data_IF_112538496366
#
_entry.id   IF_112538496366
#
_cell.length_a   1.000
_cell.length_b   1.000
_cell.length_c   1.000
_cell.angle_alpha   90.00
_cell.angle_beta   90.00
_cell.angle_gamma   90.00
#
_symmetry.space_group_name_H-M   'P 1'
#
loop_
_entity.id
_entity.type
_entity.pdbx_description
1 polymer ?
#
# COMPACT_ATOMS: atom_id res chain seq x y z
N UNK A 1 10.22 12.66 101.89
CA UNK A 1 9.29 12.16 103.50
C UNK A 1 8.04 11.42 103.30
N UNK A 2 8.11 9.79 103.51
CA UNK A 2 6.91 9.21 104.49
C UNK A 2 5.75 9.46 103.01
N UNK A 3 4.80 8.36 102.85
CA UNK A 3 4.32 6.88 103.30
C UNK A 3 3.06 6.95 103.91
N UNK A 4 2.21 6.28 102.99
CA UNK A 4 1.44 5.62 103.87
C UNK A 4 -0.24 6.54 104.45
N UNK A 5 -1.30 6.25 104.38
CA UNK A 5 -2.11 4.82 104.05
C UNK A 5 -3.53 4.96 104.28
N UNK A 6 -4.63 4.57 103.34
CA UNK A 6 -5.27 3.67 103.35
C UNK A 6 -7.08 4.36 104.27
N UNK A 7 -7.99 3.80 104.01
CA UNK A 7 -9.09 3.10 104.57
C UNK A 7 -10.33 3.62 104.03
N UNK A 8 -11.67 2.82 104.06
CA UNK A 8 -12.42 1.72 103.28
C UNK A 8 -14.40 2.09 103.60
N UNK A 9 -14.48 1.20 103.05
CA UNK A 9 -15.64 0.73 103.00
C UNK A 9 -17.06 1.39 103.21
N UNK A 10 -18.58 1.37 102.37
CA UNK A 10 -18.84 0.24 102.38
C UNK A 10 -20.33 0.86 101.01
N UNK A 11 -20.49 -0.30 100.45
CA UNK A 11 -22.00 -0.34 99.24
C UNK A 11 -22.99 -1.02 100.12
N UNK A 12 -24.25 -1.88 99.79
CA UNK A 12 -24.58 -1.80 97.78
C UNK A 12 -25.88 -1.99 97.91
N UNK A 13 -26.50 -1.44 96.26
CA UNK A 13 -27.91 -2.50 96.13
C UNK A 13 -27.25 -2.75 94.29
N UNK A 14 -27.35 -4.38 94.24
CA UNK A 14 -28.28 -4.92 93.43
C UNK A 14 -28.73 -4.50 92.20
N UNK A 15 -28.92 -5.20 90.74
CA UNK A 15 -28.31 -6.68 90.41
C UNK A 15 -28.51 -6.28 88.53
N UNK A 16 -27.67 -6.22 88.14
CA UNK A 16 -27.50 -8.11 86.98
C UNK A 16 -27.05 -7.71 85.60
N UNK A 17 -26.68 -8.57 84.69
CA UNK A 17 -25.11 -8.49 84.83
C UNK A 17 -25.17 -9.73 83.77
N UNK A 18 -24.25 -9.79 82.59
CA UNK A 18 -23.28 -10.73 81.85
C UNK A 18 -22.94 -10.51 80.63
N UNK A 19 -21.48 -10.12 80.71
CA UNK A 19 -19.83 -10.70 80.51
C UNK A 19 -20.13 -11.13 79.55
N UNK A 20 -19.10 -10.42 78.54
CA UNK A 20 -17.65 -10.67 78.05
C UNK A 20 -17.04 -11.62 77.25
N UNK A 21 -15.64 -11.99 77.39
CA UNK A 21 -14.31 -10.88 77.32
C UNK A 21 -13.66 -10.02 76.09
N UNK A 22 -12.48 -9.39 76.60
CA UNK A 22 -12.00 -8.76 75.20
C UNK A 22 -10.50 -9.64 75.74
N UNK A 23 -8.91 -9.81 75.30
CA UNK A 23 -8.05 -8.15 75.02
C UNK A 23 -6.89 -8.15 73.93
N UNK A 24 -6.61 -6.81 73.88
CA UNK A 24 -4.91 -6.21 73.59
C UNK A 24 -4.28 -7.04 72.28
N UNK A 25 -3.45 -6.16 71.43
CA UNK A 25 -1.83 -5.59 71.60
C UNK A 25 -1.54 -4.69 70.57
N UNK A 26 -1.03 -3.25 70.63
CA UNK A 26 -0.30 -2.86 70.18
C UNK A 26 1.01 -3.59 69.23
N UNK A 27 0.97 -3.00 68.09
CA UNK A 27 2.53 -3.10 67.13
C UNK A 27 1.75 -1.68 66.13
N UNK A 28 2.97 -1.10 66.28
CA UNK A 28 3.05 0.21 65.30
C UNK A 28 4.05 -0.27 64.42
N UNK A 29 3.85 0.97 62.91
CA UNK A 29 4.40 1.00 61.66
C UNK A 29 4.17 0.35 60.36
N UNK A 30 4.68 0.41 59.59
CA UNK A 30 4.27 1.86 58.81
C UNK A 30 3.58 1.91 56.75
N UNK A 31 3.30 3.53 56.61
CA UNK A 31 3.27 3.38 55.64
C UNK A 31 2.58 2.77 54.48
N UNK A 32 1.78 3.06 53.88
CA UNK A 32 1.16 2.80 52.49
C UNK A 32 0.48 4.13 52.23
N UNK A 33 1.29 5.30 51.26
CA UNK A 33 0.88 6.03 50.76
C UNK A 33 0.05 5.68 49.74
N UNK A 34 -1.48 5.64 50.07
CA UNK A 34 -2.14 5.25 48.84
C UNK A 34 -2.60 6.49 47.33
N UNK A 35 -1.61 6.34 46.38
CA UNK A 35 -1.55 6.69 45.17
C UNK A 35 -2.57 6.65 44.86
N UNK A 36 -3.69 7.58 44.76
CA UNK A 36 -5.03 8.22 43.86
C UNK A 36 -4.19 7.90 42.77
N UNK A 37 -4.10 6.44 41.72
CA UNK A 37 -4.55 6.43 40.40
C UNK A 37 -5.20 7.27 40.08
N UNK A 38 -4.76 7.92 39.26
CA UNK A 38 -6.21 9.21 38.72
C UNK A 38 -6.80 8.38 37.95
N UNK A 39 -8.13 7.97 38.01
CA UNK A 39 -8.97 7.33 37.13
C UNK A 39 -8.93 8.47 36.08
N UNK A 40 -8.13 8.80 35.24
CA UNK A 40 -8.62 8.88 33.70
C UNK A 40 -10.18 8.51 33.79
N UNK A 41 -10.52 9.28 33.34
CA UNK A 41 -12.36 9.53 32.51
C UNK A 41 -12.14 9.34 31.34
N UNK A 42 -12.00 7.90 30.68
CA UNK A 42 -12.46 7.72 28.98
C UNK A 42 -12.89 8.59 28.89
N UNK A 43 -13.09 9.61 28.47
CA UNK A 43 -13.87 10.36 27.62
C UNK A 43 -14.63 9.84 26.61
N UNK A 44 -15.92 9.23 26.27
CA UNK A 44 -16.60 8.75 25.27
C UNK A 44 -16.45 9.58 24.07
N UNK A 45 -15.23 9.28 23.64
CA UNK A 45 -15.30 9.50 22.15
C UNK A 45 -16.67 8.86 21.15
N UNK A 46 -17.50 9.29 20.17
CA UNK A 46 -18.71 9.10 19.72
C UNK A 46 -17.48 7.92 18.73
N UNK A 47 -18.37 6.74 18.90
CA UNK A 47 -17.60 5.61 17.93
C UNK A 47 -17.74 6.41 16.25
N UNK A 48 -16.16 6.85 15.74
CA UNK A 48 -16.25 7.35 14.32
C UNK A 48 -16.06 5.87 13.32
N UNK A 49 -16.51 5.80 12.37
CA UNK A 49 -16.67 4.54 11.25
C UNK A 49 -15.87 5.30 10.38
N UNK A 50 -14.69 4.96 10.57
CA UNK A 50 -12.97 4.80 9.86
C UNK A 50 -13.63 4.71 8.05
N UNK A 51 -13.86 3.24 8.18
CA UNK A 51 -14.36 2.86 6.57
C UNK A 51 -15.04 3.77 5.96
N UNK A 52 -16.56 4.82 6.86
CA UNK A 52 -17.05 5.77 5.82
C UNK A 52 -16.87 7.02 5.75
N UNK A 53 -15.68 6.95 5.94
CA UNK A 53 -14.79 8.60 5.89
C UNK A 53 -14.47 8.84 4.34
N UNK A 54 -15.23 10.31 3.78
CA UNK A 54 -14.88 10.87 2.55
C UNK A 54 -13.98 10.26 1.71
N UNK A 55 -13.02 10.50 2.04
CA UNK A 55 -11.17 10.08 0.98
C UNK A 55 -11.66 8.17 1.03
N UNK A 56 -12.01 7.34 2.37
CA UNK A 56 -12.51 5.81 1.73
C UNK A 56 -13.16 5.42 1.14
N UNK A 57 -14.61 6.27 0.68
CA UNK A 57 -15.42 6.27 -0.11
C UNK A 57 -15.11 6.65 -1.58
N UNK A 58 -14.60 7.56 -1.68
CA UNK A 58 -13.34 7.97 -3.31
C UNK A 58 -12.76 7.12 -3.48
N UNK A 59 -12.02 6.08 -2.31
CA UNK A 59 -11.20 5.04 -2.55
C UNK A 59 -11.62 3.94 -3.13
N UNK A 60 -12.95 3.53 -2.43
CA UNK A 60 -13.96 2.39 -2.93
C UNK A 60 -14.53 2.76 -4.16
N UNK A 61 -14.89 3.42 -5.03
CA UNK A 61 -15.52 4.32 -5.95
C UNK A 61 -14.08 4.43 -7.11
N UNK A 62 -12.79 4.43 -6.65
CA UNK A 62 -11.62 4.38 -7.27
C UNK A 62 -11.75 2.78 -7.78
N UNK A 63 -12.08 1.51 -6.72
CA UNK A 63 -11.78 0.05 -7.16
C UNK A 63 -12.83 -0.05 -8.02
N UNK A 64 -14.14 0.35 -7.64
CA UNK A 64 -15.25 -0.06 -8.95
C UNK A 64 -14.82 0.47 -9.93
N UNK A 65 -14.12 1.64 -10.58
CA UNK A 65 -13.82 2.35 -11.78
C UNK A 65 -12.62 1.51 -12.28
N UNK A 66 -11.78 1.09 -11.90
CA UNK A 66 -10.57 0.07 -11.92
C UNK A 66 -10.91 -1.08 -12.14
N UNK A 67 -12.05 -1.48 -11.52
CA UNK A 67 -12.85 -3.15 -11.85
C UNK A 67 -13.39 -2.90 -13.15
N UNK A 68 -13.72 -1.87 -13.25
CA UNK A 68 -14.29 -1.23 -14.65
C UNK A 68 -13.32 -1.24 -15.96
N UNK A 69 -12.49 -0.57 -15.45
CA UNK A 69 -11.44 -0.28 -16.32
C UNK A 69 -11.11 -1.30 -16.98
N UNK A 70 -10.53 -2.74 -16.04
CA UNK A 70 -10.02 -3.97 -16.21
C UNK A 70 -11.25 -5.13 -17.49
N UNK A 71 -12.63 -4.72 -16.92
CA UNK A 71 -13.28 -5.66 -18.01
C UNK A 71 -13.42 -4.91 -19.05
N UNK A 72 -12.87 -3.47 -19.71
CA UNK A 72 -13.57 -2.95 -20.74
C UNK A 72 -12.16 -3.55 -21.48
N UNK A 73 -10.99 -3.66 -20.62
CA UNK A 73 -9.68 -3.54 -21.18
C UNK A 73 -9.12 -4.19 -22.82
N UNK A 74 -9.73 -5.36 -22.67
CA UNK A 74 -9.69 -6.37 -24.06
C UNK A 74 -10.04 -5.62 -24.82
N UNK A 75 -11.28 -5.35 -25.23
CA UNK A 75 -12.39 -4.83 -26.23
C UNK A 75 -12.47 -3.83 -26.84
N UNK A 76 -12.53 -2.92 -25.78
CA UNK A 76 -12.96 -1.46 -25.73
C UNK A 76 -11.73 -0.24 -25.12
N UNK A 77 -10.79 0.14 -26.23
CA UNK A 77 -9.68 0.45 -25.31
C UNK A 77 -9.85 2.20 -25.21
N UNK A 78 -11.05 2.53 -25.86
CA UNK A 78 -11.34 4.28 -25.24
C UNK A 78 -11.80 4.04 -24.06
N UNK A 79 -13.07 3.67 -23.81
CA UNK A 79 -13.88 2.93 -22.25
C UNK A 79 -13.23 2.80 -21.31
N UNK A 80 -12.06 2.06 -21.84
CA UNK A 80 -11.59 1.85 -20.49
C UNK A 80 -10.47 2.59 -20.08
N UNK A 81 -9.44 3.41 -21.01
CA UNK A 81 -8.45 4.39 -21.07
C UNK A 81 -9.67 5.17 -20.24
N UNK A 82 -10.67 5.62 -20.67
CA UNK A 82 -11.68 6.88 -19.64
C UNK A 82 -12.12 6.65 -17.90
N UNK A 83 -12.35 5.33 -18.22
CA UNK A 83 -12.25 4.67 -16.59
C UNK A 83 -11.47 4.49 -15.41
N UNK A 84 -10.60 4.25 -16.47
CA UNK A 84 -8.71 4.33 -16.02
C UNK A 84 -8.51 5.64 -15.25
N UNK A 85 -8.31 6.60 -16.55
CA UNK A 85 -8.43 7.80 -15.97
C UNK A 85 -8.57 8.63 -14.93
N UNK A 86 -10.08 8.22 -14.89
CA UNK A 86 -10.90 9.42 -13.78
C UNK A 86 -10.34 8.19 -12.71
N UNK A 87 -10.40 7.09 -12.45
CA UNK A 87 -10.12 6.57 -11.61
C UNK A 87 -8.45 7.03 -10.86
N UNK A 88 -7.30 7.00 -11.80
CA UNK A 88 -6.11 7.90 -11.62
C UNK A 88 -6.47 9.04 -10.56
N UNK A 89 -7.51 9.76 -11.39
CA UNK A 89 -7.83 11.66 -10.79
C UNK A 89 -8.36 11.50 -9.79
N UNK A 90 -9.10 10.42 -9.12
CA UNK A 90 -9.91 10.53 -7.95
C UNK A 90 -8.59 10.26 -7.32
N UNK A 91 -7.28 9.26 -7.08
CA UNK A 91 -6.17 9.19 -5.91
C UNK A 91 -5.93 10.41 -5.55
N UNK A 92 -5.66 11.84 -6.30
CA UNK A 92 -5.31 13.20 -5.63
C UNK A 92 -6.63 13.50 -5.35
N UNK A 93 -7.88 13.31 -5.73
CA UNK A 93 -8.79 13.91 -4.65
C UNK A 93 -9.00 13.16 -3.22
N UNK A 94 -8.89 11.85 -3.34
CA UNK A 94 -9.06 11.40 -2.25
C UNK A 94 -8.00 11.60 -0.88
N UNK A 95 -6.86 11.97 -1.42
CA UNK A 95 -5.91 12.28 -0.17
C UNK A 95 -6.33 14.16 0.05
N UNK A 96 -6.82 14.83 -1.13
CA UNK A 96 -7.37 16.10 -0.75
C UNK A 96 -7.96 16.04 0.15
N UNK A 97 -9.06 15.46 0.03
CA UNK A 97 -10.65 15.71 0.68
C UNK A 97 -10.04 14.66 2.51
N UNK A 98 -9.13 13.75 2.37
CA UNK A 98 -8.41 13.09 3.67
C UNK A 98 -7.93 14.53 4.54
N UNK A 99 -7.07 15.30 4.13
CA UNK A 99 -6.40 16.45 4.41
C UNK A 99 -7.66 17.97 4.69
N UNK A 100 -8.21 17.68 4.07
CA UNK A 100 -9.73 19.07 3.65
C UNK A 100 -10.54 18.75 5.16
N UNK A 101 -11.02 17.25 5.20
CA UNK A 101 -11.95 17.07 6.58
C UNK A 101 -11.24 16.56 7.64
N UNK A 102 -9.76 16.64 7.40
CA UNK A 102 -8.85 16.10 8.65
C UNK A 102 -9.24 14.58 8.63
N UNK A 103 -9.69 13.95 8.17
CA UNK A 103 -9.77 12.75 8.37
C UNK A 103 -9.01 11.77 7.29
N UNK A 104 -7.52 11.81 7.61
CA UNK A 104 -6.44 11.11 7.57
C UNK A 104 -6.40 9.93 8.26
N UNK A 105 -5.84 9.07 7.71
CA UNK A 105 -6.26 7.63 8.65
C UNK A 105 -5.41 6.56 8.18
N UNK A 106 -4.42 5.68 8.78
CA UNK A 106 -3.88 4.33 8.46
C UNK A 106 -4.22 3.96 7.31
N UNK A 107 -5.22 3.10 8.04
CA UNK A 107 -6.25 2.43 6.79
C UNK A 107 -6.39 3.08 5.57
N UNK A 108 -6.58 4.13 5.54
CA UNK A 108 -7.34 5.03 4.00
C UNK A 108 -5.82 5.27 3.50
N UNK A 109 -4.33 5.60 3.67
CA UNK A 109 -3.27 5.50 3.67
C UNK A 109 -2.83 4.14 2.94
N UNK A 110 -3.08 2.85 3.60
CA UNK A 110 -2.95 1.51 3.05
C UNK A 110 -3.62 1.03 1.76
N UNK A 111 -4.88 1.72 2.24
CA UNK A 111 -6.10 1.40 0.56
C UNK A 111 -5.71 1.71 -0.73
N UNK A 112 -5.42 3.08 0.20
CA UNK A 112 -4.81 4.26 -1.43
C UNK A 112 -3.63 3.54 -1.91
N UNK A 113 -2.41 3.21 -1.37
CA UNK A 113 -1.26 2.39 -2.33
C UNK A 113 -1.78 1.07 -2.71
N UNK A 114 -2.61 0.43 -1.76
CA UNK A 114 -2.85 -1.08 -2.42
C UNK A 114 -3.45 -0.72 -4.21
N UNK A 115 -4.68 0.01 -3.89
CA UNK A 115 -5.69 0.56 -4.59
C UNK A 115 -5.15 0.72 -6.28
N UNK A 116 -3.73 1.84 -5.84
CA UNK A 116 -2.83 2.20 -7.18
C UNK A 116 -1.90 0.71 -7.74
N UNK A 117 -1.19 0.00 -6.32
CA UNK A 117 -0.32 -1.23 -6.94
C UNK A 117 -1.15 -2.06 -7.78
N UNK A 118 -2.27 -2.06 -7.41
CA UNK A 118 -3.53 -3.09 -8.22
C UNK A 118 -3.76 -3.23 -9.48
N UNK A 119 -4.09 -1.89 -9.45
CA UNK A 119 -4.47 -1.55 -10.54
C UNK A 119 -3.52 -1.49 -11.69
N UNK A 120 -2.59 -0.26 -11.44
CA UNK A 120 -0.96 -0.71 -12.48
C UNK A 120 -0.51 -1.88 -12.86
N UNK A 121 -0.49 -2.95 -11.98
CA UNK A 121 -0.07 -4.51 -12.12
C UNK A 121 -0.92 -4.69 -13.08
N UNK A 122 -2.64 -4.91 -12.48
CA UNK A 122 -2.70 -5.61 -13.99
C UNK A 122 -2.82 -4.87 -15.26
N UNK A 123 -2.72 -3.83 -15.33
CA UNK A 123 -2.49 -3.05 -16.81
C UNK A 123 -1.28 -2.99 -17.00
N UNK A 124 -0.05 -3.58 -16.65
CA UNK A 124 1.18 -4.12 -16.99
C UNK A 124 1.47 -5.65 -17.00
N UNK A 125 0.16 -6.60 -16.58
CA UNK A 125 -0.23 -7.86 -16.42
C UNK A 125 -1.08 -7.86 -18.39
N UNK A 126 -1.69 -7.06 -18.57
CA UNK A 126 -2.24 -6.75 -19.93
C UNK A 126 -1.53 -6.53 -20.83
N UNK A 127 -0.68 -5.71 -20.47
CA UNK A 127 0.58 -5.17 -21.79
C UNK A 127 1.82 -6.73 -21.71
N UNK A 128 2.15 -7.48 -20.53
CA UNK A 128 2.96 -8.14 -20.77
C UNK A 128 2.16 -9.17 -22.11
N UNK A 129 1.66 -9.70 -21.42
CA UNK A 129 0.58 -10.46 -22.79
C UNK A 129 0.16 -10.09 -24.21
N UNK A 130 0.16 -8.46 -24.29
CA UNK A 130 -0.01 -8.00 -25.77
C UNK A 130 1.43 -7.76 -26.03
N UNK A 131 1.95 -7.47 -25.55
CA UNK A 131 3.74 -7.60 -25.55
C UNK A 131 4.59 -8.63 -25.36
N UNK A 132 4.43 -9.75 -25.69
CA UNK A 132 5.21 -10.96 -25.03
C UNK A 132 6.36 -11.47 -25.13
N UNK A 133 7.05 -10.24 -26.50
CA UNK A 133 8.31 -10.81 -26.09
C UNK A 133 8.90 -9.27 -25.70
N UNK A 134 8.71 -8.59 -24.62
CA UNK A 134 8.84 -7.71 -23.08
C UNK A 134 7.72 -7.80 -22.45
N UNK A 135 7.38 -9.53 -22.40
CA UNK A 135 6.99 -9.92 -21.01
C UNK A 135 7.79 -9.86 -19.53
N UNK A 136 9.43 -9.99 -19.79
CA UNK A 136 10.29 -10.06 -18.84
C UNK A 136 10.35 -8.49 -18.39
N UNK A 137 10.17 -7.48 -19.18
CA UNK A 137 10.56 -6.39 -18.62
C UNK A 137 9.28 -5.89 -17.54
N UNK A 138 7.99 -6.23 -18.01
CA UNK A 138 6.68 -6.04 -17.29
C UNK A 138 6.68 -6.18 -16.19
N UNK A 139 7.27 -7.97 -15.88
CA UNK A 139 6.98 -8.91 -14.87
C UNK A 139 8.22 -8.30 -13.91
N UNK A 140 9.08 -7.41 -14.60
CA UNK A 140 10.24 -6.59 -13.62
C UNK A 140 9.65 -5.77 -13.18
N UNK A 141 8.78 -4.80 -14.10
CA UNK A 141 8.61 -3.61 -13.61
C UNK A 141 7.12 -3.64 -12.34
N UNK A 142 6.49 -4.74 -12.54
CA UNK A 142 5.75 -5.50 -11.72
C UNK A 142 6.48 -5.72 -9.88
N UNK A 143 7.38 -6.63 -10.37
CA UNK A 143 7.76 -7.25 -9.10
C UNK A 143 8.36 -5.93 -8.30
N UNK A 144 9.65 -5.01 -8.93
CA UNK A 144 10.20 -3.89 -8.53
C UNK A 144 8.85 -3.29 -7.82
N UNK A 145 8.23 -2.64 -8.33
CA UNK A 145 7.13 -1.97 -8.10
C UNK A 145 6.24 -2.45 -6.73
N UNK A 146 5.86 -3.63 -6.46
CA UNK A 146 5.27 -4.26 -5.54
C UNK A 146 6.66 -4.37 -4.47
N UNK A 147 7.93 -4.66 -4.64
CA UNK A 147 9.10 -5.01 -3.67
C UNK A 147 9.05 -3.99 -2.82
N UNK A 148 9.54 -2.23 -4.13
CA UNK A 148 10.06 -1.20 -3.46
C UNK A 148 9.13 -0.38 -2.35
N UNK A 149 7.53 -0.89 -2.50
CA UNK A 149 6.35 -0.21 -1.97
C UNK A 149 6.09 -0.62 -0.91
N UNK A 150 5.81 -2.13 -0.57
CA UNK A 150 5.61 -3.16 0.49
C UNK A 150 7.12 -3.09 1.56
N UNK A 151 8.05 -3.17 0.99
CA UNK A 151 9.47 -3.00 1.94
C UNK A 151 9.39 -1.35 2.63
N UNK A 152 9.03 -0.51 1.68
CA UNK A 152 9.19 0.88 2.38
C UNK A 152 7.97 1.00 3.57
N UNK A 153 6.78 0.24 3.13
CA UNK A 153 5.13 0.44 3.99
C UNK A 153 5.87 -0.03 5.33
N UNK A 154 6.34 -1.39 5.19
CA UNK A 154 6.35 -2.86 6.22
C UNK A 154 8.02 -1.97 6.97
N UNK A 155 8.85 -1.07 6.76
CA UNK A 155 10.33 -0.51 6.74
C UNK A 155 9.21 0.47 8.39
N UNK A 156 8.50 0.92 7.52
CA UNK A 156 7.77 2.44 8.02
C UNK A 156 6.57 2.03 9.32
N UNK A 157 6.08 1.28 9.28
CA UNK A 157 5.17 0.50 10.32
C UNK A 157 5.80 -0.34 11.24
N UNK A 158 7.35 -0.95 11.45
CA UNK A 158 7.91 -1.71 12.51
C UNK A 158 8.81 -0.42 13.14
N UNK A 159 9.30 0.17 11.70
CA UNK A 159 10.36 1.67 12.05
C UNK A 159 10.03 2.81 13.06
N UNK A 160 8.43 3.06 12.35
CA UNK A 160 7.87 4.51 12.95
C UNK A 160 7.65 4.12 14.26
N UNK A 161 7.17 2.78 14.58
CA UNK A 161 6.29 2.89 16.23
C UNK A 161 7.56 2.70 16.91
N UNK A 162 9.02 2.83 16.60
CA UNK A 162 10.05 1.74 17.98
C UNK A 162 10.81 3.54 18.36
N UNK A 163 9.70 4.31 18.46
CA UNK A 163 10.46 5.47 19.04
C UNK A 163 11.30 6.69 18.49
N UNK A 164 11.07 7.64 17.64
CA UNK A 164 11.88 8.60 17.57
C UNK A 164 13.07 8.84 19.19
N UNK A 165 14.20 8.22 19.47
CA UNK A 165 15.00 8.55 20.13
C UNK A 165 15.94 8.63 19.75
N UNK A 166 16.58 9.78 19.29
CA UNK A 166 17.91 9.95 18.58
C UNK A 166 18.90 9.50 17.31
N UNK A 167 17.94 9.17 16.50
CA UNK A 167 18.61 9.30 15.38
C UNK A 167 17.55 9.71 14.17
N UNK A 168 17.44 11.11 13.77
CA UNK A 168 17.08 11.88 13.14
C UNK A 168 17.58 10.86 11.37
N UNK A 169 16.83 10.14 10.70
CA UNK A 169 17.38 9.20 9.87
C UNK A 169 17.25 10.64 8.33
N UNK A 170 18.78 10.71 8.11
CA UNK A 170 19.14 11.85 7.59
C UNK A 170 18.31 12.52 6.13
N UNK A 171 17.57 13.24 6.33
CA UNK A 171 17.10 14.04 5.07
C UNK A 171 17.70 14.33 4.32
N UNK A 172 19.24 14.46 4.73
CA UNK A 172 19.81 15.04 3.40
C UNK A 172 20.67 13.90 2.39
N UNK A 173 20.11 12.88 2.55
CA UNK A 173 20.95 11.73 1.37
C UNK A 173 20.66 11.65 -0.02
N UNK A 174 19.45 12.77 -0.44
CA UNK A 174 19.59 12.20 -2.01
C UNK A 174 18.35 13.54 -2.35
N UNK A 175 19.01 15.04 -2.73
CA UNK A 175 18.12 16.09 -3.18
C UNK A 175 17.20 15.43 -4.19
N UNK A 176 17.09 13.98 -5.18
CA UNK A 176 16.12 14.02 -6.02
C UNK A 176 14.82 13.08 -4.91
N UNK A 177 15.50 11.85 -4.03
CA UNK A 177 14.40 11.79 -3.25
C UNK A 177 13.23 12.87 -2.26
N UNK A 178 14.31 13.61 -2.04
CA UNK A 178 13.88 14.82 -0.89
C UNK A 178 12.31 15.41 -1.68
N UNK A 179 12.98 16.18 -2.95
CA UNK A 179 12.50 16.97 -3.90
C UNK A 179 11.36 16.07 -4.23
N UNK A 180 11.36 14.35 -4.71
CA UNK A 180 10.11 13.55 -4.95
C UNK A 180 8.70 13.38 -3.85
N UNK A 181 9.66 13.63 -2.43
CA UNK A 181 8.36 13.43 -2.01
C UNK A 181 8.29 15.11 -0.96
N UNK A 182 9.04 15.90 -1.19
CA UNK A 182 8.27 17.10 -0.33
C UNK A 182 7.59 17.97 -1.55
N UNK A 183 7.71 17.72 -2.65
CA UNK A 183 6.72 18.68 -3.45
C UNK A 183 5.69 17.91 -4.49
N UNK A 184 4.72 17.86 -3.52
CA UNK A 184 3.05 17.22 -3.98
C UNK A 184 3.14 17.72 -5.47
N UNK A 185 3.69 18.60 -6.04
CA UNK A 185 3.59 18.89 -7.65
C UNK A 185 4.12 17.34 -8.39
N UNK A 186 5.65 17.51 -8.00
CA UNK A 186 6.38 16.96 -8.61
C UNK A 186 5.96 15.55 -8.50
N UNK A 187 5.96 14.80 -7.12
CA UNK A 187 5.11 13.36 -6.86
C UNK A 187 4.15 13.25 -8.06
N UNK A 188 2.81 14.25 -7.55
CA UNK A 188 1.73 14.14 -8.80
C UNK A 188 2.17 13.96 -10.22
N UNK A 189 3.15 14.67 -10.61
CA UNK A 189 3.34 14.93 -12.30
C UNK A 189 4.42 13.45 -12.65
N UNK A 190 4.90 12.72 -11.82
CA UNK A 190 5.89 11.63 -11.55
C UNK A 190 5.18 10.74 -11.73
N UNK A 191 3.55 10.48 -11.04
CA UNK A 191 2.71 9.33 -10.93
C UNK A 191 1.97 9.69 -11.93
N UNK A 192 1.65 10.93 -12.22
CA UNK A 192 0.62 10.87 -14.05
C UNK A 192 1.16 10.69 -15.00
N UNK A 193 2.49 11.11 -15.01
CA UNK A 193 3.34 10.74 -16.60
C UNK A 193 3.98 9.43 -16.07
N UNK A 194 4.05 8.30 -15.12
CA UNK A 194 3.87 7.13 -15.50
C UNK A 194 2.94 6.63 -15.45
N UNK A 195 2.04 6.52 -15.38
CA UNK A 195 0.52 6.16 -15.45
C UNK A 195 0.14 6.28 -17.19
N UNK A 196 0.54 7.50 -18.17
CA UNK A 196 0.48 7.92 -19.15
C UNK A 196 1.07 7.33 -19.89
N UNK A 197 2.34 6.84 -19.74
CA UNK A 197 3.35 6.29 -20.30
C UNK A 197 2.91 5.02 -20.64
N UNK A 198 1.97 4.14 -19.21
CA UNK A 198 1.64 2.75 -19.56
C UNK A 198 0.34 2.78 -20.23
N UNK A 199 -0.45 3.46 -20.02
CA UNK A 199 -1.87 4.10 -20.67
C UNK A 199 -1.70 4.33 -22.41
N UNK A 200 -0.27 4.80 -22.70
CA UNK A 200 0.08 4.90 -23.62
C UNK A 200 0.79 3.65 -24.48
N UNK A 201 1.57 3.02 -23.74
CA UNK A 201 1.83 1.75 -24.35
C UNK A 201 1.01 0.90 -24.30
N UNK A 202 -0.58 0.88 -23.97
CA UNK A 202 -1.67 0.23 -23.98
C UNK A 202 -2.27 0.67 -25.36
N UNK A 203 -2.85 1.98 -25.44
CA UNK A 203 -3.48 2.66 -26.73
C UNK A 203 -2.85 2.23 -27.83
N UNK A 204 -1.07 1.81 -28.05
CA UNK A 204 -0.31 1.33 -28.81
C UNK A 204 -0.31 0.20 -29.23
N UNK A 205 -1.06 -0.67 -28.20
CA UNK A 205 -1.42 -2.32 -28.48
C UNK A 205 -2.67 -2.31 -28.99
N UNK A 206 -3.51 -1.10 -29.26
CA UNK A 206 -4.42 -1.37 -30.40
C UNK A 206 -4.47 -0.82 -31.73
N UNK A 207 -3.38 -0.09 -31.91
CA UNK A 207 -3.43 1.00 -32.77
C UNK A 207 -1.91 0.65 -33.92
N UNK A 208 -0.88 0.35 -33.35
CA UNK A 208 0.66 0.13 -33.99
C UNK A 208 1.03 -1.55 -34.47
N UNK A 209 0.63 -2.11 -36.09
CA UNK A 209 0.93 -2.63 -36.13
C UNK A 209 2.35 -3.01 -36.02
N UNK A 210 3.51 -2.73 -36.28
CA UNK A 210 5.03 -2.84 -35.93
C UNK A 210 5.15 -3.22 -34.41
N UNK A 211 3.99 -3.10 -33.16
CA UNK A 211 4.17 -3.64 -32.25
C UNK A 211 3.29 -4.69 -31.95
N UNK A 212 2.33 -4.99 -32.77
CA UNK A 212 1.69 -6.35 -32.97
C UNK A 212 2.39 -7.20 -33.90
N UNK A 213 1.85 -8.59 -32.98
CA UNK A 213 2.82 -9.94 -33.13
C UNK A 213 2.67 -9.89 -34.67
N UNK A 214 3.70 -10.86 -34.96
CA UNK A 214 3.89 -11.41 -36.70
C UNK A 214 2.85 -12.18 -37.13
N UNK A 215 1.97 -12.89 -36.35
CA UNK A 215 1.32 -13.34 -36.43
C UNK A 215 -0.53 -12.36 -37.87
N UNK A 216 -0.04 -11.09 -37.60
CA UNK A 216 -1.07 -10.60 -38.68
C UNK A 216 -0.40 -9.57 -39.89
N UNK A 217 0.89 -9.85 -39.77
CA UNK A 217 2.32 -9.62 -40.83
C UNK A 217 1.59 -10.22 -42.07
N UNK A 218 0.41 -9.74 -42.58
CA UNK A 218 0.67 -10.24 -44.33
C UNK A 218 1.66 -9.57 -45.14
N UNK A 219 2.78 -9.56 -45.53
CA UNK A 219 3.50 -9.07 -46.51
C UNK A 219 2.69 -8.54 -48.04
N UNK A 220 2.92 -7.43 -47.93
CA UNK A 220 2.29 -6.64 -49.45
C UNK A 220 2.69 -7.33 -50.30
N UNK A 221 3.74 -8.05 -50.53
CA UNK A 221 4.29 -9.14 -51.65
C UNK A 221 2.95 -9.82 -51.92
N UNK A 222 2.50 -9.99 -51.84
CA UNK A 222 1.17 -11.62 -52.02
C UNK A 222 1.77 -12.36 -51.43
N UNK A 223 3.22 -12.60 -50.93
CA UNK A 223 3.53 -14.07 -49.98
C UNK A 223 3.16 -13.91 -48.95
N UNK A 224 1.98 -14.79 -48.51
CA UNK A 224 1.77 -15.11 -47.38
C UNK A 224 2.97 -15.49 -46.13
N UNK A 225 2.79 -14.95 -44.84
CA UNK A 225 3.99 -15.44 -44.23
C UNK A 225 3.40 -16.83 -43.74
N UNK A 226 4.31 -17.84 -44.50
CA UNK A 226 3.71 -19.22 -44.91
C UNK A 226 2.60 -19.04 -44.92
N UNK A 227 2.46 -20.22 -45.70
CA UNK A 227 0.94 -20.92 -46.53
C UNK A 227 0.71 -21.51 -45.24
N UNK A 228 -0.11 -21.33 -44.56
CA UNK A 228 -0.56 -22.54 -43.94
C UNK A 228 -1.44 -23.65 -44.72
N UNK A 229 -0.48 -24.61 -45.08
CA UNK A 229 -1.40 -25.46 -46.27
C UNK A 229 -1.83 -26.44 -45.96
N UNK A 230 -3.46 -26.20 -46.25
CA UNK A 230 -4.42 -27.21 -45.36
C UNK A 230 -3.87 -28.64 -45.82
N UNK A 231 -3.82 -29.43 -44.71
CA UNK A 231 -3.39 -31.04 -44.59
C UNK A 231 -2.43 -31.46 -44.16
N UNK A 232 -1.33 -30.25 -43.01
CA UNK A 232 -0.10 -30.78 -42.83
C UNK A 232 -0.61 -30.80 -41.35
N UNK A 233 -0.40 -32.37 -40.86
CA UNK A 233 -0.56 -32.36 -39.35
C UNK A 233 -0.02 -31.33 -38.54
N UNK A 234 1.13 -31.00 -38.80
CA UNK A 234 2.22 -30.39 -38.42
C UNK A 234 1.82 -28.43 -38.07
N UNK A 235 1.00 -27.93 -38.79
CA UNK A 235 0.42 -27.01 -39.02
C UNK A 235 -0.81 -27.11 -38.56
N UNK A 236 -1.42 -25.91 -37.19
CA UNK A 236 -2.72 -26.47 -36.91
C UNK A 236 -3.42 -24.85 -38.17
N UNK A 237 -4.87 -25.02 -38.76
CA UNK A 237 -4.97 -24.42 -39.81
C UNK A 237 -5.52 -22.91 -39.24
N UNK A 238 -5.10 -21.78 -39.78
CA UNK A 238 -5.42 -19.99 -39.53
C UNK A 238 -6.61 -20.34 -38.75
N UNK A 239 -8.03 -21.02 -39.23
CA UNK A 239 -9.09 -20.94 -38.51
C UNK A 239 -8.72 -21.55 -37.49
N UNK A 240 -8.09 -22.82 -37.05
CA UNK A 240 -7.96 -23.02 -35.35
C UNK A 240 -7.46 -21.68 -34.55
N UNK A 241 -6.79 -21.05 -34.94
CA UNK A 241 -5.88 -19.65 -34.07
C UNK A 241 -6.86 -18.84 -33.80
N UNK A 242 -8.32 -19.20 -34.63
CA UNK A 242 -9.20 -17.57 -34.11
C UNK A 242 -10.78 -18.61 -34.25
N UNK A 243 -10.26 -19.95 -33.91
CA UNK A 243 -11.75 -20.76 -33.71
C UNK A 243 -12.33 -19.97 -32.45
N UNK A 244 -11.69 -19.86 -31.32
CA UNK A 244 -11.89 -19.32 -29.70
C UNK A 244 -12.20 -18.15 -29.76
N UNK A 245 -12.99 -17.37 -29.24
CA UNK A 245 -13.26 -15.73 -29.48
C UNK A 245 -11.78 -15.63 -28.05
N UNK A 246 -11.88 -16.08 -27.31
CA UNK A 246 -10.91 -16.09 -26.38
C UNK A 246 -9.47 -16.33 -26.42
N UNK A 247 -8.80 -16.78 -27.64
CA UNK A 247 -7.66 -17.32 -28.07
C UNK A 247 -6.92 -16.14 -28.53
N UNK A 248 -5.33 -16.14 -28.17
CA UNK A 248 -4.63 -15.00 -28.68
C UNK A 248 -4.44 -14.35 -29.56
N UNK A 249 -5.10 -15.23 -30.56
CA UNK A 249 -5.20 -14.71 -32.36
C UNK A 249 -6.43 -14.14 -32.15
N UNK A 250 -7.48 -14.46 -31.48
CA UNK A 250 -8.93 -14.11 -32.02
C UNK A 250 -8.81 -12.29 -31.14
N UNK A 251 -8.03 -12.58 -29.87
CA UNK A 251 -8.30 -10.89 -29.32
C UNK A 251 -7.18 -10.14 -29.52
N UNK A 252 -6.14 -10.45 -30.58
CA UNK A 252 -5.10 -9.84 -31.17
C UNK A 252 -5.65 -9.03 -32.50
N UNK A 253 -6.56 -9.51 -33.52
CA UNK A 253 -7.28 -9.49 -34.52
C UNK A 253 -8.42 -8.52 -34.17
N UNK A 254 -8.92 -8.43 -32.60
CA UNK A 254 -9.95 -7.80 -32.23
C UNK A 254 -9.22 -6.43 -32.11
N UNK A 255 -8.43 -6.33 -31.69
CA UNK A 255 -7.53 -4.86 -31.03
C UNK A 255 -6.95 -4.09 -32.20
N UNK A 256 -6.94 -5.27 -33.43
CA UNK A 256 -6.12 -4.29 -34.67
C UNK A 256 -6.52 -2.94 -35.21
N UNK A 257 -5.87 -2.06 -35.17
CA UNK A 257 -6.67 -0.97 -36.10
C UNK A 257 -7.97 -0.31 -35.61
N UNK A 258 -7.94 -0.27 -34.52
CA UNK A 258 -9.00 0.60 -33.80
C UNK A 258 -9.01 2.18 -33.73
N UNK A 259 -7.68 2.52 -33.29
CA UNK A 259 -6.97 3.88 -33.30
C UNK A 259 -5.95 4.38 -34.22
N UNK A 260 -5.51 5.66 -33.81
CA UNK A 260 -4.78 6.26 -35.06
C UNK A 260 -3.31 6.18 -33.81
N UNK A 261 -2.16 5.85 -34.05
CA UNK A 261 -0.83 5.65 -33.39
C UNK A 261 0.09 6.78 -33.48
N UNK A 262 -0.48 7.66 -34.22
CA UNK A 262 0.82 9.31 -34.17
C UNK A 262 0.46 9.83 -32.13
N UNK A 263 -0.75 9.90 -31.70
CA UNK A 263 -0.81 10.22 -30.60
C UNK A 263 -0.53 9.32 -29.30
N UNK A 264 -0.38 8.02 -29.26
CA UNK A 264 -0.10 7.37 -28.21
C UNK A 264 1.89 7.25 -28.06
N UNK A 265 1.80 7.28 -29.70
CA UNK A 265 3.57 7.59 -29.75
C UNK A 265 4.12 8.65 -29.30
N UNK A 266 3.55 9.92 -29.54
CA UNK A 266 4.22 11.15 -28.83
C UNK A 266 3.99 11.21 -27.34
N UNK A 267 2.63 10.36 -26.44
CA UNK A 267 2.41 10.34 -25.38
C UNK A 267 3.49 9.68 -24.68
N UNK A 268 3.93 8.26 -25.20
CA UNK A 268 4.96 7.34 -25.29
C UNK A 268 6.25 7.96 -24.76
N UNK A 269 6.42 8.65 -26.08
CA UNK A 269 8.03 8.82 -26.09
C UNK A 269 7.78 10.30 -25.27
N UNK A 270 7.30 11.35 -24.76
CA UNK A 270 7.07 12.25 -23.95
C UNK A 270 6.83 11.87 -21.98
N UNK A 271 6.72 10.81 -22.25
CA UNK A 271 6.40 10.46 -20.25
C UNK A 271 7.54 9.06 -20.34
N UNK A 272 8.58 8.69 -21.26
CA UNK A 272 8.96 7.83 -21.11
C UNK A 272 10.32 8.22 -20.04
N UNK A 273 10.98 9.45 -19.92
CA UNK A 273 11.82 9.32 -19.42
C UNK A 273 11.80 9.68 -17.69
N UNK A 274 10.61 9.77 -17.16
CA UNK A 274 9.84 10.54 -16.06
C UNK A 274 9.55 8.71 -15.62
N UNK A 275 8.67 7.97 -16.74
CA UNK A 275 8.63 6.68 -16.31
C UNK A 275 9.79 5.65 -15.70
N UNK A 276 11.18 6.42 -16.61
CA UNK A 276 12.42 5.56 -16.27
C UNK A 276 12.82 6.09 -14.76
N UNK A 277 12.89 7.66 -14.72
CA UNK A 277 13.51 8.30 -13.59
C UNK A 277 12.20 7.24 -12.37
N UNK A 278 11.10 7.31 -12.73
CA UNK A 278 9.83 6.78 -11.21
C UNK A 278 10.58 5.26 -11.05
N UNK A 279 11.42 4.51 -11.83
CA UNK A 279 12.00 3.17 -11.93
C UNK A 279 13.10 3.19 -10.91
N UNK A 280 13.91 4.19 -11.30
CA UNK A 280 15.07 4.02 -10.49
C UNK A 280 14.30 4.83 -9.12
N UNK A 281 13.83 5.51 -8.74
CA UNK A 281 13.31 5.96 -7.38
C UNK A 281 12.86 4.68 -6.84
N UNK A 282 11.88 3.77 -7.30
CA UNK A 282 11.23 2.59 -6.86
C UNK A 282 12.56 1.38 -6.34
N UNK A 283 13.96 1.37 -6.93
CA UNK A 283 15.08 0.80 -6.76
C UNK A 283 15.86 1.61 -5.24
N UNK A 284 15.80 2.78 -5.41
CA UNK A 284 16.48 3.12 -4.42
C UNK A 284 16.15 3.26 -3.22
N UNK A 285 14.28 3.79 -3.42
CA UNK A 285 13.51 2.98 -2.24
C UNK A 285 13.49 1.71 -1.30
N UNK A 286 13.42 0.90 -2.56
CA UNK A 286 13.89 -0.60 -2.18
C UNK A 286 15.18 -0.76 -1.12
N UNK A 287 16.50 -0.66 -1.91
CA UNK A 287 17.49 -0.19 -1.17
C UNK A 287 17.23 0.12 0.43
N UNK A 288 16.83 1.22 0.08
CA UNK A 288 16.77 2.36 1.57
C UNK A 288 15.95 1.54 2.48
N UNK A 289 14.69 1.24 1.79
CA UNK A 289 13.64 1.01 3.23
C UNK A 289 14.69 -0.39 3.79
N UNK A 290 15.10 -2.01 2.92
CA UNK A 290 15.92 -2.34 3.04
C UNK A 290 17.00 -2.16 4.68
N UNK A 291 17.73 -1.70 3.66
CA UNK A 291 18.89 -1.07 5.16
C UNK A 291 18.33 -0.59 6.18
N UNK A 292 17.54 0.39 6.20
CA UNK A 292 16.52 0.97 7.43
C UNK A 292 16.51 -0.25 8.16
N UNK A 293 15.30 -1.55 7.65
CA UNK A 293 15.07 -2.46 8.59
C UNK A 293 16.11 -3.09 8.61
N UNK A 294 17.35 -3.43 8.45
CA UNK A 294 18.54 -3.84 8.74
C UNK A 294 19.39 -3.44 9.81
N UNK A 295 19.36 -2.26 9.82
CA UNK A 295 19.58 -1.41 10.70
C UNK A 295 18.51 -1.38 12.12
N UNK A 296 17.34 -1.55 12.12
CA UNK A 296 16.38 -2.24 13.26
C UNK A 296 16.84 -3.52 13.84
N UNK A 297 17.21 -4.08 12.91
CA UNK A 297 17.58 -5.72 12.93
C UNK A 297 18.79 -5.85 14.17
N UNK A 298 19.46 -4.98 13.36
CA UNK A 298 20.95 -4.51 14.20
C UNK A 298 21.32 -4.72 15.36
N UNK A 299 20.12 -3.35 15.72
CA UNK A 299 19.72 -3.03 16.90
C UNK A 299 19.59 -3.63 17.88
N UNK A 300 18.15 -4.68 17.79
CA UNK A 300 17.63 -5.01 18.58
C UNK A 300 17.82 -6.06 18.95
N UNK A 301 19.16 -6.78 17.94
CA UNK A 301 20.07 -8.07 18.29
C UNK A 301 21.23 -7.56 19.41
N UNK A 302 21.62 -6.07 19.05
CA UNK A 302 22.25 -5.54 20.28
C UNK A 302 22.21 -5.84 21.46
N UNK A 303 20.75 -5.10 21.54
CA UNK A 303 19.79 -5.04 22.85
C UNK A 303 19.65 -6.99 23.60
N UNK A 304 19.40 -7.38 22.66
CA UNK A 304 19.56 -8.82 22.71
C UNK A 304 20.86 -9.34 23.34
N UNK A 305 21.74 -8.91 23.08
CA UNK A 305 23.30 -9.07 23.80
C UNK A 305 24.22 -10.39 22.69
N UNK A 306 23.32 -9.97 21.26
CA UNK A 306 24.05 -10.91 20.48
C UNK A 306 24.85 -10.08 19.27
N UNK A 307 25.74 -10.95 18.69
CA UNK A 307 26.02 -12.18 18.78
C UNK A 307 27.14 -12.45 19.85
N UNK A 308 26.08 -13.44 20.93
CA UNK A 308 27.02 -13.71 21.86
C UNK A 308 28.64 -14.06 22.05
N UNK A 309 29.44 -13.21 22.70
CA UNK A 309 30.93 -13.54 22.73
C UNK A 309 31.28 -14.93 22.72
N UNK A 310 31.79 -16.19 22.26
CA UNK A 310 32.31 -16.70 22.26
C UNK A 310 33.08 -17.50 23.54
#
# INVERSE_FOLDING_TARGET
>A
MSSNKASRKKSPTRKGASRSPAPKVSAEQPLLNGSRAAATSKEEHPYENIFLFWPNIIGYVRIVLALGSLYYMPLHPRTCTILYSVSCLLDALDGYAARYFSQSTRFGAVLDMVTDRCTTACLLVFLASAFPRWSIVFQGLISLDLASHYMHMYATLVMGGSGESHKKVDRSRSYILNLYYTNKTVLFLFCALNEIFFIALYLLSFSSPLLSPSLLQVKDDGSMPGSLQPGNPSHPSAASLFANPWSAGALELARANKLDSFWPWVLAGASFPVMAGKQIINVVQLVKASRWLGEGDREERRLKGLPRKK
#
